data_IF_898510844189
#
_entry.id   IF_898510844189
#
_cell.length_a   1.000
_cell.length_b   1.000
_cell.length_c   1.000
_cell.angle_alpha   90.00
_cell.angle_beta   90.00
_cell.angle_gamma   90.00
#
_symmetry.space_group_name_H-M   'P 1'
#
loop_
_entity.id
_entity.type
_entity.pdbx_description
1 polymer ?
#
# COMPACT_ATOMS: atom_id res chain seq x y z
N UNK A 1 -28.09 50.68 14.01
CA UNK A 1 -26.72 50.63 13.94
C UNK A 1 -26.58 49.60 13.98
N UNK A 2 -26.21 48.29 13.40
CA UNK A 2 -26.30 47.23 14.02
C UNK A 2 -24.60 46.89 13.28
N UNK A 3 -23.50 46.73 14.24
CA UNK A 3 -22.29 46.15 13.87
C UNK A 3 -22.20 44.87 13.53
N UNK A 4 -21.76 44.48 12.75
CA UNK A 4 -21.66 43.43 12.27
C UNK A 4 -19.95 42.82 11.78
N UNK A 5 -19.58 42.19 12.97
CA UNK A 5 -17.82 41.90 13.46
C UNK A 5 -17.64 40.31 12.09
N UNK A 6 -16.83 40.85 11.62
CA UNK A 6 -16.31 39.45 10.71
C UNK A 6 -15.37 38.99 11.20
N UNK A 7 -15.28 37.81 11.84
CA UNK A 7 -14.14 37.00 12.08
C UNK A 7 -13.46 36.34 10.70
N UNK A 8 -12.13 37.27 10.41
CA UNK A 8 -11.57 36.32 9.59
C UNK A 8 -11.20 35.02 10.48
N UNK A 9 -10.95 33.98 10.13
CA UNK A 9 -10.15 32.95 10.13
C UNK A 9 -9.03 33.13 8.96
N UNK A 10 -7.96 33.22 10.11
CA UNK A 10 -6.35 33.11 8.84
C UNK A 10 -6.25 31.56 9.49
N UNK A 11 -6.35 30.62 8.33
CA UNK A 11 -5.33 29.50 8.15
C UNK A 11 -4.29 29.33 7.58
N UNK A 12 -3.44 29.15 9.29
CA UNK A 12 -2.16 28.99 9.42
C UNK A 12 -1.13 27.81 8.58
N UNK A 13 -1.22 28.08 6.87
CA UNK A 13 -0.46 26.87 6.73
C UNK A 13 1.13 26.75 7.18
N UNK A 14 1.67 25.99 7.89
CA UNK A 14 2.77 25.55 8.86
C UNK A 14 3.46 24.71 7.33
N UNK A 15 4.48 26.14 6.48
CA UNK A 15 5.23 25.36 5.52
C UNK A 15 6.26 25.15 6.06
N UNK A 16 7.05 23.74 6.39
CA UNK A 16 8.42 23.31 6.66
C UNK A 16 9.22 23.85 6.01
N UNK A 17 9.88 25.15 6.25
CA UNK A 17 11.25 25.16 5.45
C UNK A 17 12.00 25.06 5.91
N UNK A 18 12.57 24.09 4.59
CA UNK A 18 14.12 23.70 4.83
C UNK A 18 15.28 24.57 5.38
N UNK A 19 15.83 25.06 6.58
CA UNK A 19 16.28 25.63 6.99
C UNK A 19 17.99 25.42 6.81
N UNK A 20 19.03 26.03 6.12
CA UNK A 20 20.59 26.07 5.80
C UNK A 20 21.39 26.34 7.65
N UNK A 21 21.63 25.16 8.25
CA UNK A 21 22.21 25.48 9.37
C UNK A 21 23.76 25.48 9.39
N UNK A 22 24.23 26.36 10.26
CA UNK A 22 25.78 26.22 10.41
C UNK A 22 26.67 25.63 10.79
N UNK A 23 27.74 25.06 10.93
CA UNK A 23 28.50 23.82 11.28
C UNK A 23 28.53 23.55 13.20
N UNK A 24 28.27 22.78 13.53
CA UNK A 24 29.63 22.62 14.38
C UNK A 24 28.53 20.73 15.05
N UNK A 25 30.05 20.21 14.74
CA UNK A 25 29.93 18.17 16.01
C UNK A 25 29.19 17.53 15.27
N UNK A 26 29.54 16.73 14.20
CA UNK A 26 29.20 15.16 14.01
C UNK A 26 27.72 14.81 14.35
N UNK A 27 26.86 14.86 13.92
CA UNK A 27 25.78 14.04 13.53
C UNK A 27 25.63 13.96 12.16
N UNK A 28 26.02 12.18 11.85
CA UNK A 28 25.72 11.73 10.56
C UNK A 28 23.77 12.77 9.93
N UNK A 29 24.21 13.81 9.70
CA UNK A 29 22.44 14.14 9.22
C UNK A 29 22.14 13.11 7.74
N UNK A 30 21.61 11.88 8.53
CA UNK A 30 20.71 11.55 7.47
C UNK A 30 19.91 12.10 6.70
N UNK A 31 20.70 12.88 5.92
CA UNK A 31 19.64 13.57 4.73
C UNK A 31 18.55 12.88 3.82
N UNK A 32 17.43 13.05 4.60
CA UNK A 32 16.37 12.20 4.27
C UNK A 32 16.26 12.95 2.46
N UNK A 33 16.64 12.57 1.48
CA UNK A 33 16.32 12.97 0.25
C UNK A 33 14.68 12.98 -0.30
N UNK A 34 13.73 14.18 0.01
CA UNK A 34 12.58 14.16 -0.06
C UNK A 34 12.06 14.14 -1.62
N UNK A 35 11.76 12.67 -1.78
CA UNK A 35 10.91 12.23 -3.18
C UNK A 35 9.72 13.54 -3.53
N UNK A 36 10.05 13.80 -4.72
CA UNK A 36 8.65 14.66 -5.47
C UNK A 36 7.25 13.47 -5.15
N UNK A 37 6.63 13.91 -4.38
CA UNK A 37 5.21 13.51 -4.08
C UNK A 37 4.37 13.48 -5.47
N UNK A 38 4.42 14.41 -6.65
CA UNK A 38 3.82 14.68 -7.75
C UNK A 38 4.23 13.72 -8.77
N UNK A 39 5.05 12.53 -8.76
CA UNK A 39 5.42 11.22 -8.88
C UNK A 39 4.43 10.04 -8.46
N UNK A 40 3.58 10.58 -7.65
CA UNK A 40 3.22 9.61 -6.96
C UNK A 40 1.46 9.60 -6.92
N UNK A 41 0.78 8.72 -6.83
CA UNK A 41 -0.86 9.14 -6.63
C UNK A 41 -0.71 7.97 -4.91
N UNK A 42 -1.90 9.00 -4.51
CA UNK A 42 -1.58 7.55 -3.30
C UNK A 42 -3.12 7.60 -2.44
N UNK A 43 -3.52 6.91 -2.25
CA UNK A 43 -5.08 7.20 -0.99
C UNK A 43 -4.59 6.42 0.36
N UNK A 44 -5.15 7.33 1.68
CA UNK A 44 -4.89 7.25 2.97
C UNK A 44 -6.35 6.81 3.34
N UNK A 45 -5.99 5.49 4.16
CA UNK A 45 -7.54 5.00 4.90
C UNK A 45 -7.46 4.78 5.99
N UNK A 46 -8.29 5.28 6.99
CA UNK A 46 -8.73 4.96 8.42
C UNK A 46 -9.73 3.42 8.49
N UNK A 47 -9.17 2.36 8.77
CA UNK A 47 -9.91 1.11 8.60
C UNK A 47 -10.57 1.31 9.61
N UNK A 48 -10.98 1.82 10.94
CA UNK A 48 -12.45 2.16 11.85
C UNK A 48 -13.42 2.73 11.25
N UNK A 49 -12.86 3.47 9.87
CA UNK A 49 -13.71 4.27 9.75
C UNK A 49 -14.41 3.36 8.31
N UNK A 50 -13.55 2.70 7.68
CA UNK A 50 -14.32 2.32 6.35
C UNK A 50 -13.92 0.52 5.90
N UNK A 51 -14.53 0.12 5.57
CA UNK A 51 -14.15 -1.26 5.15
C UNK A 51 -13.18 -1.55 4.13
N UNK A 52 -12.45 -1.93 4.47
CA UNK A 52 -11.43 -2.51 3.40
C UNK A 52 -11.16 -4.30 3.44
N UNK A 53 -11.70 -4.63 2.42
CA UNK A 53 -11.74 -6.21 2.25
C UNK A 53 -10.39 -6.15 0.87
N UNK A 54 -9.63 -7.88 1.13
CA UNK A 54 -8.87 -8.10 0.06
C UNK A 54 -9.74 -9.16 -0.69
N UNK A 55 -10.27 -9.13 -2.21
CA UNK A 55 -10.96 -9.60 -2.74
C UNK A 55 -9.53 -10.76 -3.92
N UNK A 56 -10.33 -11.90 -4.25
CA UNK A 56 -9.53 -12.64 -5.17
C UNK A 56 -10.76 -13.71 -5.99
N UNK A 57 -11.46 -14.22 -5.40
CA UNK A 57 -12.80 -14.83 -6.30
C UNK A 57 -14.35 -14.38 -6.06
N UNK A 58 -15.20 -14.39 -6.50
CA UNK A 58 -16.33 -14.48 -6.55
C UNK A 58 -17.12 -15.66 -5.73
N UNK A 59 -18.20 -15.68 -5.35
CA UNK A 59 -19.38 -16.93 -4.68
C UNK A 59 -19.15 -18.07 -5.46
N UNK A 60 -18.76 -18.04 -6.68
CA UNK A 60 -19.37 -18.76 -7.86
C UNK A 60 -17.69 -19.54 -8.29
N UNK A 61 -16.79 -18.93 -7.26
CA UNK A 61 -15.01 -19.15 -7.42
C UNK A 61 -15.12 -18.69 -8.84
N UNK A 62 -15.15 -17.50 -9.36
CA UNK A 62 -14.57 -16.96 -10.46
C UNK A 62 -13.64 -15.77 -10.44
N UNK A 63 -12.48 -15.37 -10.75
CA UNK A 63 -11.75 -14.70 -10.28
C UNK A 63 -11.88 -13.22 -10.67
N UNK A 64 -12.49 -11.98 -9.95
CA UNK A 64 -12.20 -10.77 -10.06
C UNK A 64 -11.81 -10.42 -11.17
N UNK A 65 -10.03 -10.54 -11.72
CA UNK A 65 -9.01 -10.08 -12.47
C UNK A 65 -8.93 -8.65 -12.62
N UNK A 66 -9.46 -7.98 -12.44
CA UNK A 66 -9.65 -6.51 -12.64
C UNK A 66 -10.80 -5.40 -11.80
N UNK A 67 -10.82 -4.70 -11.59
CA UNK A 67 -11.44 -3.68 -11.35
C UNK A 67 -12.93 -3.31 -11.26
N UNK A 68 -13.36 -3.39 -12.86
CA UNK A 68 -14.20 -3.23 -13.09
C UNK A 68 -15.21 -4.14 -13.09
N UNK A 69 -14.84 -5.64 -13.01
CA UNK A 69 -15.48 -6.65 -12.60
C UNK A 69 -16.10 -6.47 -10.33
N UNK A 70 -14.73 -6.40 -10.18
CA UNK A 70 -15.15 -5.80 -8.54
C UNK A 70 -16.11 -4.96 -8.20
N UNK A 71 -15.86 -3.67 -9.06
CA UNK A 71 -16.74 -3.07 -8.94
C UNK A 71 -17.96 -3.01 -9.67
N UNK A 72 -18.34 -4.04 -10.58
CA UNK A 72 -19.93 -4.37 -10.97
C UNK A 72 -20.36 -5.47 -10.07
N UNK A 73 -19.55 -6.48 -9.24
CA UNK A 73 -20.65 -7.06 -8.04
C UNK A 73 -20.55 -6.48 -7.07
N UNK A 74 -19.68 -5.59 -6.25
CA UNK A 74 -20.04 -4.56 -5.02
C UNK A 74 -21.41 -3.83 -5.32
N UNK A 75 -21.69 -3.05 -6.72
CA UNK A 75 -22.83 -3.03 -6.97
C UNK A 75 -24.07 -3.23 -6.84
N UNK A 76 -24.07 -4.85 -7.76
CA UNK A 76 -25.18 -5.31 -7.31
C UNK A 76 -25.38 -6.12 -5.75
N UNK A 77 -24.44 -5.27 -4.89
CA UNK A 77 -24.88 -5.84 -3.75
C UNK A 77 -24.96 -4.45 -2.76
N UNK A 78 -25.57 -3.35 -3.46
CA UNK A 78 -25.52 -1.88 -3.09
C UNK A 78 -24.38 -1.83 -2.44
N UNK A 79 -23.03 -2.09 -2.52
CA UNK A 79 -21.69 -1.49 -1.96
C UNK A 79 -21.07 -0.64 -3.49
N UNK A 80 -20.44 0.68 -2.64
CA UNK A 80 -19.44 1.06 -4.23
C UNK A 80 -18.11 0.72 -3.30
N UNK A 81 -17.74 0.72 -4.37
CA UNK A 81 -15.81 0.88 -4.16
C UNK A 81 -15.83 2.14 -4.38
N UNK A 82 -14.43 2.98 -4.21
CA UNK A 82 -14.15 3.94 -3.21
C UNK A 82 -12.60 4.02 -3.61
N UNK A 83 -11.90 2.81 -3.18
CA UNK A 83 -10.47 2.56 -3.19
C UNK A 83 -10.54 1.35 -3.91
N UNK A 84 -9.42 1.35 -5.48
CA UNK A 84 -8.91 -0.05 -5.57
C UNK A 84 -7.61 -0.58 -5.79
N UNK A 85 -6.53 -1.24 -5.72
CA UNK A 85 -5.30 -1.73 -5.95
C UNK A 85 -4.90 -2.97 -5.99
N UNK A 86 -4.00 -3.33 -7.06
CA UNK A 86 -4.02 -4.93 -7.02
C UNK A 86 -3.06 -5.23 -5.98
N UNK A 87 -3.58 -6.52 -4.81
CA UNK A 87 -3.15 -6.63 -4.08
C UNK A 87 -1.44 -7.42 -4.30
N UNK A 88 -1.15 -8.56 -3.31
CA UNK A 88 0.21 -9.31 -4.01
C UNK A 88 0.14 -10.04 -4.72
N UNK A 89 1.83 -10.59 -4.89
CA UNK A 89 1.92 -11.22 -6.13
C UNK A 89 0.83 -12.64 -6.59
N UNK A 90 0.90 -12.80 -8.08
CA UNK A 90 0.19 -13.96 -8.27
C UNK A 90 0.84 -15.23 -9.33
N UNK A 91 0.56 -16.77 -9.38
CA UNK A 91 0.87 -17.33 -10.25
C UNK A 91 0.02 -17.06 -11.70
N UNK A 92 0.74 -17.66 -12.50
CA UNK A 92 0.34 -17.84 -14.16
C UNK A 92 -1.45 -18.16 -14.31
N UNK A 93 -1.92 -18.93 -13.11
CA UNK A 93 -3.15 -19.01 -13.07
C UNK A 93 -4.17 -17.92 -12.21
N UNK A 94 -3.67 -16.61 -12.11
CA UNK A 94 -3.80 -15.53 -11.33
C UNK A 94 -4.29 -15.97 -9.70
N UNK A 95 -4.13 -17.24 -9.16
CA UNK A 95 -3.89 -17.74 -8.17
C UNK A 95 -2.77 -16.85 -6.47
N UNK A 96 -3.34 -16.36 -5.86
CA UNK A 96 -2.31 -15.91 -5.13
C UNK A 96 -0.74 -16.37 -4.70
N UNK A 97 -0.12 -15.74 -4.88
CA UNK A 97 1.46 -16.32 -4.76
C UNK A 97 1.55 -16.17 -3.03
N UNK A 98 1.79 -17.55 -2.50
CA UNK A 98 2.26 -17.24 -0.38
C UNK A 98 0.79 -16.98 -0.29
N UNK A 99 0.86 -16.39 1.67
CA UNK A 99 -0.25 -16.27 1.69
C UNK A 99 -1.69 -15.16 1.22
N UNK A 100 -2.60 -15.89 1.42
CA UNK A 100 -3.83 -15.31 1.28
C UNK A 100 -4.83 -15.63 2.21
N UNK A 101 -5.43 -14.47 2.85
CA UNK A 101 -6.29 -14.93 3.56
C UNK A 101 -7.52 -14.06 3.70
N UNK A 102 -8.88 -14.20 3.22
CA UNK A 102 -9.68 -14.05 3.02
C UNK A 102 -10.94 -13.70 3.95
N UNK A 103 -11.55 -13.05 4.28
CA UNK A 103 -12.53 -13.33 5.44
C UNK A 103 -12.09 -14.41 6.88
N UNK A 104 -10.85 -14.39 7.81
CA UNK A 104 -10.13 -15.35 8.34
C UNK A 104 -9.95 -16.87 7.97
N UNK A 105 -10.56 -16.76 6.51
CA UNK A 105 -10.26 -18.25 5.98
C UNK A 105 -8.54 -18.50 5.06
N UNK A 106 -7.84 -19.45 5.25
CA UNK A 106 -7.03 -19.12 4.58
C UNK A 106 -6.85 -20.09 3.00
N UNK A 107 -7.10 -18.95 1.90
CA UNK A 107 -7.04 -19.44 0.38
C UNK A 107 -5.70 -19.78 -0.01
N UNK A 108 -4.53 -19.42 0.24
CA UNK A 108 -3.13 -20.01 0.01
C UNK A 108 -2.34 -19.92 1.16
N UNK A 109 -1.21 -20.95 1.55
CA UNK A 109 -0.72 -21.27 2.22
C UNK A 109 0.96 -20.11 2.21
N UNK A 110 1.56 -19.81 3.87
CA UNK A 110 2.54 -18.39 3.46
C UNK A 110 3.37 -19.46 2.77
N UNK A 111 4.58 -18.96 1.53
CA UNK A 111 5.16 -19.44 1.46
C UNK A 111 7.14 -18.65 1.56
N UNK A 112 7.30 -19.45 1.94
CA UNK A 112 8.58 -19.41 3.12
C UNK A 112 9.86 -19.44 2.25
N UNK A 113 9.72 -19.81 1.29
CA UNK A 113 10.99 -20.13 0.26
C UNK A 113 11.92 -18.68 0.16
N UNK A 114 13.50 -18.94 0.12
CA UNK A 114 14.23 -18.21 0.09
C UNK A 114 14.89 -18.10 -1.04
N UNK A 115 14.85 -19.06 -2.38
CA UNK A 115 15.51 -19.12 -3.36
C UNK A 115 14.97 -19.09 -4.66
N UNK A 116 13.81 -18.54 -4.74
CA UNK A 116 13.01 -18.27 -5.77
C UNK A 116 13.69 -17.25 -6.73
N UNK A 117 13.29 -17.06 -7.75
CA UNK A 117 13.15 -15.68 -8.73
C UNK A 117 12.11 -14.46 -8.99
N UNK A 118 12.52 -13.28 -8.60
CA UNK A 118 11.93 -12.52 -9.11
C UNK A 118 11.53 -11.57 -7.39
N UNK A 119 10.78 -10.24 -7.65
CA UNK A 119 11.13 -9.57 -6.35
C UNK A 119 10.25 -10.22 -5.46
N UNK A 120 9.28 -11.54 -5.34
CA UNK A 120 8.65 -11.87 -4.31
C UNK A 120 9.68 -12.92 -3.73
N UNK A 121 10.70 -13.18 -4.25
CA UNK A 121 12.08 -13.89 -3.08
C UNK A 121 12.66 -13.19 -3.09
N UNK A 122 12.43 -11.65 -3.58
CA UNK A 122 13.84 -10.41 -2.76
C UNK A 122 13.83 -10.42 -1.25
N UNK A 123 14.34 -11.40 -0.53
CA UNK A 123 14.33 -11.48 1.09
C UNK A 123 14.79 -10.00 1.51
N UNK A 124 14.19 -9.54 2.78
CA UNK A 124 13.04 -10.32 3.02
C UNK A 124 11.69 -9.76 2.27
N UNK A 125 11.34 -10.63 2.24
CA UNK A 125 9.72 -10.17 1.76
C UNK A 125 8.36 -10.15 2.70
N UNK A 126 7.12 -10.07 2.52
CA UNK A 126 6.47 -9.20 4.09
C UNK A 126 4.98 -9.94 3.41
N UNK A 127 4.28 -9.13 4.55
CA UNK A 127 2.78 -9.79 4.44
C UNK A 127 2.21 -7.97 5.11
N UNK A 128 0.75 -8.11 4.17
CA UNK A 128 0.44 -6.94 4.80
C UNK A 128 -1.15 -7.88 5.48
N UNK A 129 -1.70 -7.18 6.37
CA UNK A 129 -2.62 -7.74 7.02
C UNK A 129 -3.42 -6.78 7.45
N UNK A 130 -4.94 -7.38 7.88
CA UNK A 130 -5.70 -6.72 8.71
C UNK A 130 -6.69 -7.46 9.49
N UNK A 131 -7.02 -7.21 10.88
CA UNK A 131 -7.55 -7.86 11.99
C UNK A 131 -8.89 -7.53 11.98
N UNK A 132 -9.68 -8.60 12.61
CA UNK A 132 -11.15 -8.39 13.49
C UNK A 132 -10.90 -6.87 13.71
N UNK A 133 -10.39 -6.88 14.40
CA UNK A 133 -10.00 -5.07 15.01
C UNK A 133 -10.39 -4.30 14.56
N UNK A 134 -9.99 -4.09 13.12
CA UNK A 134 -9.38 -3.34 11.86
C UNK A 134 -7.90 -2.83 12.20
N UNK A 135 -7.10 -3.86 12.69
CA UNK A 135 -5.92 -3.59 13.38
C UNK A 135 -4.65 -3.64 11.91
N UNK A 136 -4.32 -2.96 10.88
CA UNK A 136 -3.11 -3.30 10.26
C UNK A 136 -2.15 -3.51 10.82
N UNK A 137 -1.34 -4.39 9.70
CA UNK A 137 -0.07 -4.65 9.84
C UNK A 137 1.04 -5.25 8.76
N UNK A 138 1.83 -4.75 8.71
CA UNK A 138 2.72 -5.37 7.81
C UNK A 138 4.28 -5.09 8.32
N UNK A 139 4.64 -6.72 8.14
CA UNK A 139 5.25 -7.29 8.75
C UNK A 139 6.43 -8.17 7.61
N UNK A 140 7.76 -8.92 8.20
CA UNK A 140 8.19 -9.50 7.57
C UNK A 140 8.06 -11.06 7.57
N UNK A 141 7.87 -12.16 6.25
CA UNK A 141 6.91 -12.91 6.52
C UNK A 141 7.53 -14.22 7.82
N UNK A 142 8.95 -14.13 7.81
CA UNK A 142 9.59 -14.39 9.18
C UNK A 142 8.68 -14.53 10.68
N UNK A 143 8.32 -12.98 10.77
CA UNK A 143 7.50 -12.41 11.79
C UNK A 143 6.32 -12.59 11.78
N UNK A 144 5.60 -13.21 10.68
CA UNK A 144 4.42 -13.28 10.80
C UNK A 144 3.69 -14.19 11.67
N UNK A 145 2.95 -14.27 12.40
CA UNK A 145 2.30 -15.24 13.70
C UNK A 145 0.70 -15.22 12.90
N UNK A 146 0.80 -16.21 12.38
CA UNK A 146 -1.09 -16.48 12.65
C UNK A 146 -1.82 -16.28 13.78
N UNK A 147 -3.11 -15.63 13.60
CA UNK A 147 -4.22 -15.81 14.60
C UNK A 147 -5.26 -15.87 13.92
N UNK A 148 -5.89 -16.53 15.10
CA UNK A 148 -7.87 -16.43 14.19
C UNK A 148 -8.48 -15.38 14.08
N UNK A 149 -7.55 -13.86 14.75
CA UNK A 149 -8.15 -12.45 14.46
C UNK A 149 -7.86 -11.89 13.47
N UNK A 150 -6.96 -12.29 12.70
CA UNK A 150 -6.79 -12.67 10.83
C UNK A 150 -7.70 -11.94 9.95
N UNK A 151 -8.38 -10.95 9.40
CA UNK A 151 -9.43 -11.05 8.31
C UNK A 151 -9.10 -11.66 7.09
N UNK A 152 -8.00 -10.97 6.82
CA UNK A 152 -7.42 -10.68 5.61
C UNK A 152 -6.14 -10.10 5.53
N UNK A 153 -5.36 -11.32 4.97
CA UNK A 153 -3.48 -11.27 4.94
C UNK A 153 -3.28 -11.52 3.24
N UNK A 154 -2.18 -10.21 2.91
CA UNK A 154 -1.46 -11.04 1.78
C UNK A 154 0.20 -10.95 1.50
N UNK A 155 1.07 -12.06 1.13
CA UNK A 155 2.01 -12.11 0.93
C UNK A 155 2.68 -11.05 -0.32
N UNK A 156 3.69 -10.80 0.33
CA UNK A 156 4.18 -10.60 -1.61
C UNK A 156 5.44 -9.56 -1.22
N UNK A 157 6.37 -9.22 -2.13
CA UNK A 157 7.80 -8.63 -1.84
C UNK A 157 8.34 -8.02 -2.91
N UNK A 158 9.63 -7.32 -2.51
CA UNK A 158 10.22 -7.16 -0.73
C UNK A 158 9.42 -6.28 0.09
N UNK A 159 9.58 -6.26 1.28
CA UNK A 159 9.89 -5.28 1.90
C UNK A 159 10.54 -4.22 1.55
N UNK A 160 9.49 -2.67 1.59
CA UNK A 160 10.27 -1.80 0.98
C UNK A 160 11.09 -1.15 2.62
N UNK A 161 10.07 -1.05 3.77
CA UNK A 161 11.16 -0.80 4.47
C UNK A 161 10.84 -1.23 5.98
N UNK A 162 11.86 -1.92 6.56
CA UNK A 162 11.90 -2.70 7.51
C UNK A 162 12.46 -1.68 8.80
N UNK A 163 11.49 -1.85 9.92
CA UNK A 163 11.39 -1.36 11.42
C UNK A 163 12.15 0.50 10.95
N UNK A 164 11.88 1.02 10.45
CA UNK A 164 12.04 2.08 9.51
C UNK A 164 12.84 2.65 8.19
N UNK A 165 13.88 1.45 8.31
CA UNK A 165 14.83 1.32 7.72
C UNK A 165 14.81 0.52 6.08
N UNK A 166 15.21 1.42 5.25
CA UNK A 166 14.90 1.06 4.01
C UNK A 166 15.79 -0.23 3.75
N UNK A 167 15.25 -1.14 2.80
CA UNK A 167 15.44 -2.51 2.25
C UNK A 167 17.35 -2.57 1.72
N UNK A 168 17.71 -3.37 2.79
CA UNK A 168 19.45 -3.36 2.16
C UNK A 168 20.25 -2.96 1.11
N UNK A 169 19.08 -4.07 -0.17
CA UNK A 169 19.70 -4.08 -1.16
C UNK A 169 19.17 -3.09 -2.65
N UNK A 170 18.46 -1.77 -2.12
CA UNK A 170 17.94 -0.53 -2.64
C UNK A 170 18.95 0.57 -2.89
N UNK A 171 19.29 0.58 -3.86
CA UNK A 171 20.39 1.42 -4.13
C UNK A 171 19.81 2.97 -4.57
N UNK A 172 20.18 4.02 -4.40
CA UNK A 172 20.04 5.46 -4.72
C UNK A 172 20.75 5.66 -6.36
N UNK A 173 19.36 5.71 -7.55
CA UNK A 173 19.88 6.03 -9.08
C UNK A 173 19.52 4.14 -9.95
N UNK A 174 19.05 3.44 -9.31
CA UNK A 174 19.08 2.91 -9.93
C UNK A 174 18.29 2.53 -11.12
N UNK A 175 18.82 1.79 -12.45
CA UNK A 175 18.19 1.32 -13.31
C UNK A 175 17.11 0.64 -13.25
N UNK A 176 16.62 -0.01 -12.56
CA UNK A 176 15.24 -0.77 -12.32
C UNK A 176 14.45 0.03 -11.40
N UNK A 177 13.75 0.33 -12.95
CA UNK A 177 12.66 1.29 -12.86
C UNK A 177 11.11 0.56 -13.69
N UNK A 178 10.06 0.48 -12.64
CA UNK A 178 9.23 0.54 -12.99
C UNK A 178 7.86 0.70 -12.43
N UNK A 179 6.69 1.05 -13.45
CA UNK A 179 5.05 1.12 -12.24
C UNK A 179 5.49 0.80 -11.17
N UNK A 180 5.38 1.24 -10.06
CA UNK A 180 5.50 0.33 -8.56
C UNK A 180 4.11 0.70 -7.74
N UNK A 181 3.64 0.02 -6.90
CA UNK A 181 2.46 -0.20 -5.74
C UNK A 181 3.38 -0.98 -4.41
N UNK A 182 2.33 -0.22 -3.82
CA UNK A 182 2.69 -0.74 -2.23
C UNK A 182 1.71 -0.05 -1.45
N UNK A 183 2.09 -0.58 -0.05
CA UNK A 183 1.27 -0.40 1.48
C UNK A 183 2.81 0.15 2.37
N UNK A 184 2.00 1.10 3.49
CA UNK A 184 2.91 1.19 4.58
C UNK A 184 1.30 1.54 5.70
N UNK A 185 2.06 1.77 6.33
CA UNK A 185 1.09 1.39 8.15
C UNK A 185 1.53 3.53 8.41
N UNK A 186 0.75 4.10 8.55
CA UNK A 186 1.41 5.72 8.88
C UNK A 186 1.44 5.48 10.68
N UNK A 187 1.94 6.43 11.12
CA UNK A 187 2.25 6.40 12.35
C UNK A 187 0.65 6.75 13.85
N UNK A 188 -0.46 6.90 12.73
CA UNK A 188 -1.08 7.13 13.16
C UNK A 188 -2.04 6.33 13.23
N UNK A 189 -1.68 4.88 12.56
CA UNK A 189 -2.70 3.89 12.39
C UNK A 189 -3.32 4.06 10.94
N UNK A 190 -3.59 4.78 10.36
CA UNK A 190 -3.59 4.69 8.71
C UNK A 190 -3.19 3.69 8.19
N UNK A 191 -3.36 3.00 7.07
CA UNK A 191 -3.12 2.51 6.13
C UNK A 191 -2.90 3.65 4.77
N UNK A 192 -1.63 3.77 4.29
CA UNK A 192 -1.16 4.00 3.25
C UNK A 192 -0.97 3.62 1.68
N UNK A 193 -1.62 3.24 0.50
CA UNK A 193 -0.92 3.34 -0.30
C UNK A 193 -0.99 3.73 -1.31
N UNK A 194 0.28 3.49 -2.17
CA UNK A 194 1.05 4.41 -3.60
C UNK A 194 1.19 3.73 -4.29
N UNK A 195 0.92 4.30 -5.53
CA UNK A 195 1.54 3.49 -7.12
C UNK A 195 2.17 4.81 -7.72
N UNK A 196 3.25 4.71 -8.43
CA UNK A 196 4.09 5.59 -8.71
C UNK A 196 3.32 6.15 -10.22
N UNK A 197 3.04 7.37 -10.95
CA UNK A 197 2.81 7.34 -12.12
C UNK A 197 3.95 7.57 -13.33
N UNK A 198 4.83 7.63 -12.97
CA UNK A 198 5.95 6.89 -13.72
C UNK A 198 6.53 5.72 -13.50
N UNK A 199 7.71 5.34 -14.20
CA UNK A 199 8.96 4.34 -13.75
C UNK A 199 9.32 4.84 -12.89
N UNK A 200 9.87 4.08 -11.84
CA UNK A 200 10.56 4.11 -10.47
C UNK A 200 11.27 3.52 -9.93
N UNK A 201 12.84 3.33 -9.39
CA UNK A 201 13.22 2.19 -8.81
C UNK A 201 12.76 2.00 -7.28
N UNK A 202 13.01 0.80 -6.97
CA UNK A 202 12.69 0.94 -5.19
C UNK A 202 13.53 1.74 -4.55
N UNK A 203 14.16 2.09 -4.49
CA UNK A 203 14.79 3.24 -3.42
C UNK A 203 13.99 4.53 -3.03
N UNK A 204 13.68 5.11 -4.34
CA UNK A 204 12.95 6.62 -4.46
C UNK A 204 11.39 5.83 -4.18
N UNK A 205 11.13 4.42 -4.78
CA UNK A 205 9.30 4.91 -3.91
C UNK A 205 9.55 3.88 -2.30
N UNK A 206 10.75 3.38 -2.22
CA UNK A 206 10.75 3.38 -0.63
C UNK A 206 10.69 5.01 0.37
N UNK A 207 11.34 5.31 -0.36
CA UNK A 207 11.64 6.44 0.39
C UNK A 207 10.32 7.40 0.26
N UNK A 208 9.61 7.27 -0.53
CA UNK A 208 7.90 7.98 0.14
C UNK A 208 7.48 7.62 1.00
N UNK A 209 7.58 6.29 1.71
CA UNK A 209 6.76 5.65 2.59
C UNK A 209 7.29 5.93 4.16
N UNK A 210 9.11 6.28 3.68
CA UNK A 210 10.12 6.45 4.87
C UNK A 210 9.65 7.87 5.14
N UNK A 211 9.59 9.15 4.91
CA UNK A 211 9.16 10.20 4.76
C UNK A 211 7.64 10.21 5.40
N UNK A 212 6.92 9.12 5.04
CA UNK A 212 5.61 9.47 5.68
C UNK A 212 5.41 9.26 6.82
N UNK A 213 6.82 8.57 7.65
CA UNK A 213 7.21 8.13 9.10
C UNK A 213 6.61 6.30 8.66
N UNK A 214 6.28 5.76 7.99
CA UNK A 214 5.87 4.35 7.87
C UNK A 214 7.35 3.56 8.62
N UNK A 215 6.81 2.95 10.02
CA UNK A 215 8.09 1.84 10.05
C UNK A 215 7.95 0.57 9.12
N UNK A 216 7.23 0.23 8.66
CA UNK A 216 7.45 -0.81 7.55
C UNK A 216 6.05 -0.49 6.62
N UNK A 217 6.58 -0.82 5.34
CA UNK A 217 6.10 -0.66 4.02
C UNK A 217 6.24 -1.90 3.48
N UNK A 218 5.36 -2.51 2.54
CA UNK A 218 5.29 -3.35 1.70
C UNK A 218 5.06 -2.99 0.25
N UNK A 219 6.18 -3.69 -1.04
CA UNK A 219 5.51 -3.59 -2.72
C UNK A 219 4.31 -4.70 -2.60
N UNK A 220 3.54 -4.61 -3.46
CA UNK A 220 2.65 -5.34 -3.89
C UNK A 220 3.01 -6.15 -4.95
N UNK A 221 2.29 -5.36 -6.21
CA UNK A 221 2.68 -6.23 -7.53
C UNK A 221 3.04 -5.13 -8.80
N UNK A 222 4.24 -5.82 -8.79
CA UNK A 222 5.11 -4.75 -10.12
C UNK A 222 4.81 -4.97 -11.65
N UNK A 223 4.58 -6.37 -11.59
CA UNK A 223 4.28 -6.80 -13.44
C UNK A 223 3.31 -5.69 -14.37
N UNK A 224 1.97 -5.76 -13.03
CA UNK A 224 0.55 -5.34 -13.01
C UNK A 224 0.32 -3.95 -12.16
N UNK A 225 0.97 -2.87 -11.93
CA UNK A 225 0.64 -2.24 -11.33
C UNK A 225 -0.42 -1.36 -11.39
N UNK A 226 -1.94 -1.38 -11.13
CA UNK A 226 -3.16 -0.63 -11.23
C UNK A 226 -3.58 -0.10 -9.83
N UNK A 227 -4.14 0.90 -9.98
CA UNK A 227 -5.37 1.78 -9.22
C UNK A 227 -6.64 2.14 -9.41
N UNK A 228 -7.43 2.55 -8.84
CA UNK A 228 -8.78 2.79 -8.88
C UNK A 228 -9.17 4.03 -7.89
N UNK A 229 -8.80 4.72 -8.37
CA UNK A 229 -8.90 6.02 -6.84
C UNK A 229 -9.74 7.84 -7.26
N UNK A 230 -10.67 7.30 -7.98
CA UNK A 230 -11.80 8.06 -8.28
C UNK A 230 -11.45 9.59 -7.33
N UNK A 231 -11.08 9.46 -6.64
CA UNK A 231 -11.24 11.18 -5.92
C UNK A 231 -10.19 12.04 -6.40
N UNK A 232 -8.91 11.21 -7.15
CA UNK A 232 -7.89 11.57 -7.52
C UNK A 232 -7.71 11.89 -8.94
N UNK A 233 -8.64 11.89 -9.17
CA UNK A 233 -9.33 11.09 -10.71
C UNK A 233 -8.09 10.36 -11.55
N UNK A 234 -7.87 9.11 -10.86
CA UNK A 234 -6.88 7.92 -10.90
C UNK A 234 -7.89 7.03 -11.17
N UNK A 235 -8.17 6.52 -12.39
CA UNK A 235 -9.14 5.60 -12.83
C UNK A 235 -8.32 4.32 -13.89
N UNK A 236 -7.76 3.43 -13.70
CA UNK A 236 -6.95 2.47 -14.46
C UNK A 236 -8.00 1.49 -14.12
N UNK A 237 -8.57 0.67 -15.36
CA UNK A 237 -9.86 -0.07 -15.48
C UNK A 237 -9.02 -1.62 -15.97
N UNK A 238 -7.93 -1.48 -16.70
CA UNK A 238 -7.68 -2.47 -17.85
C UNK A 238 -6.27 -2.70 -16.49
N UNK A 239 -5.96 -4.09 -16.85
CA UNK A 239 -5.09 -4.99 -16.58
C UNK A 239 -5.64 -6.61 -16.06
N UNK A 240 -4.91 -7.40 -15.27
CA UNK A 240 -5.56 -9.21 -15.31
C UNK A 240 -4.26 -9.43 -14.06
N UNK A 241 -5.04 -9.49 -13.11
CA UNK A 241 -4.10 -9.68 -11.97
C UNK A 241 -5.01 -10.89 -10.73
N UNK A 242 -4.44 -11.30 -10.11
CA UNK A 242 -5.02 -11.77 -8.70
C UNK A 242 -5.92 -11.56 -7.51
N UNK A 243 -5.44 -11.22 -6.81
CA UNK A 243 -5.93 -10.44 -5.77
C UNK A 243 -5.91 -8.76 -5.97
N UNK A 244 -7.53 -8.14 -5.52
CA UNK A 244 -7.47 -6.82 -5.15
C UNK A 244 -7.72 -6.66 -3.91
N UNK A 245 -6.97 -5.21 -3.41
CA UNK A 245 -7.74 -4.74 -1.93
C UNK A 245 -8.09 -3.40 -2.65
N UNK A 246 -9.55 -3.77 -1.71
CA UNK A 246 -10.54 -2.60 -2.03
C UNK A 246 -11.23 -1.90 -0.69
N UNK A 247 -11.33 -0.72 -0.48
CA UNK A 247 -12.59 -0.26 -0.02
C UNK A 247 -13.34 0.45 -0.62
N UNK A 248 -14.55 0.04 0.35
CA UNK A 248 -15.93 0.46 0.06
C UNK A 248 -16.60 0.93 1.06
N UNK A 249 -17.60 2.47 0.48
CA UNK A 249 -18.56 3.07 1.41
C UNK A 249 -19.91 1.98 1.11
N UNK A 250 -20.38 2.16 2.53
CA UNK A 250 -22.05 1.37 2.26
C UNK A 250 -22.81 3.06 1.79
N UNK A 251 -23.55 2.75 0.50
CA UNK A 251 -24.49 4.00 0.39
C UNK A 251 -25.31 4.14 1.29
#
# INVERSE_FOLDING_TARGET
MKNILLLLSVFFFNSIACSQGTNDAYSEDIIIECIDESRLVTYSVDPTKFSLDIYWKDNNGVNYSNFQNLETALEKKGKKLVFAMNGGMYLRDQSPQGLFIEKGIIQAPIDSANNGYGNFYLQPNGIFYLTENKEPGVCKTTDFNYSENIQYATQSGPMLLIDGKMHPKFNKGSSNVHIRNGVGILPNGNILFAISKEKINFYDFASYFKQHGCKNALYLDGFVSRAYIPSEDWIQLDGSFGTIIGVISSN
#
